data_IF_150947316912
#
_entry.id   IF_150947316912
#
_cell.length_a   1.000
_cell.length_b   1.000
_cell.length_c   1.000
_cell.angle_alpha   90.00
_cell.angle_beta   90.00
_cell.angle_gamma   90.00
#
_symmetry.space_group_name_H-M   'P 1'
#
loop_
_entity.id
_entity.type
_entity.pdbx_description
1 polymer ?
#
# COMPACT_ATOMS: atom_id res chain seq x y z
N UNK A 22 -0.32 -6.41 20.14
CA UNK A 22 0.41 -6.29 18.82
C UNK A 22 -0.24 -5.23 17.93
N UNK A 23 0.09 -5.24 16.65
CA UNK A 23 -0.15 -4.11 15.74
C UNK A 23 -1.12 -4.36 14.56
N UNK A 24 -2.44 -4.40 14.75
CA UNK A 24 -3.34 -4.64 13.58
C UNK A 24 -3.27 -3.59 12.52
N UNK A 25 -2.99 -4.03 11.30
CA UNK A 25 -2.72 -3.18 10.15
C UNK A 25 -3.66 -3.62 9.04
N UNK A 26 -3.58 -2.98 7.90
CA UNK A 26 -4.53 -3.25 6.81
C UNK A 26 -3.78 -3.77 5.58
N UNK A 27 -4.26 -4.81 4.92
CA UNK A 27 -3.50 -5.46 3.84
C UNK A 27 -4.30 -6.09 2.74
N UNK A 28 -3.85 -5.97 1.50
CA UNK A 28 -4.54 -6.55 0.32
C UNK A 28 -4.15 -8.06 0.10
N UNK A 33 -8.91 -6.58 0.27
CA UNK A 33 -8.41 -5.73 1.38
C UNK A 33 -8.97 -6.13 2.71
N UNK A 34 -8.11 -6.57 3.63
CA UNK A 34 -8.55 -7.05 4.93
C UNK A 34 -7.70 -6.55 6.07
N UNK A 35 -8.33 -6.36 7.24
CA UNK A 35 -7.60 -6.11 8.49
C UNK A 35 -6.86 -7.36 8.94
N UNK A 36 -5.58 -7.21 9.26
CA UNK A 36 -4.79 -8.34 9.69
C UNK A 36 -4.09 -8.03 10.99
N UNK A 37 -3.74 -9.07 11.76
CA UNK A 37 -2.94 -8.92 12.96
C UNK A 37 -1.50 -9.34 12.70
N UNK A 38 -0.56 -8.43 12.96
CA UNK A 38 0.84 -8.75 12.71
C UNK A 38 1.40 -9.76 13.68
N UNK A 39 1.67 -10.95 13.18
CA UNK A 39 2.22 -12.01 13.99
C UNK A 39 3.73 -11.92 14.08
N UNK A 40 4.39 -11.59 12.97
CA UNK A 40 5.83 -11.41 12.96
C UNK A 40 6.30 -10.50 14.08
N UNK A 41 7.32 -10.93 14.82
CA UNK A 41 7.89 -10.13 15.91
C UNK A 41 8.37 -8.81 15.36
N UNK A 42 8.22 -7.75 16.16
CA UNK A 42 8.43 -6.36 15.68
C UNK A 42 9.89 -6.02 15.46
N UNK A 43 10.76 -6.75 16.16
CA UNK A 43 12.19 -6.51 16.13
C UNK A 43 12.79 -6.60 14.71
N UNK A 44 12.46 -7.67 14.00
CA UNK A 44 13.06 -7.95 12.69
C UNK A 44 12.23 -7.42 11.52
N UNK A 45 11.11 -6.76 11.85
CA UNK A 45 10.18 -6.28 10.84
C UNK A 45 10.82 -5.46 9.72
N UNK A 46 11.67 -4.46 10.07
CA UNK A 46 12.26 -3.67 8.97
C UNK A 46 13.31 -4.44 8.17
N UNK A 47 13.76 -5.58 8.70
CA UNK A 47 14.83 -6.34 8.08
C UNK A 47 14.30 -7.51 7.27
N UNK A 48 13.01 -7.48 6.95
CA UNK A 48 12.40 -8.55 6.18
C UNK A 48 11.52 -7.99 5.10
N UNK A 49 11.47 -8.72 3.99
CA UNK A 49 10.67 -8.29 2.86
C UNK A 49 9.27 -8.91 2.98
N UNK A 50 9.08 -9.69 4.03
CA UNK A 50 7.79 -10.32 4.28
C UNK A 50 7.39 -10.20 5.74
N UNK A 51 6.11 -10.49 5.98
CA UNK A 51 5.52 -10.35 7.31
C UNK A 51 4.41 -11.38 7.46
N UNK A 52 4.41 -12.07 8.60
CA UNK A 52 3.41 -13.08 8.87
C UNK A 52 2.24 -12.41 9.63
N UNK A 53 1.05 -12.54 9.07
CA UNK A 53 -0.12 -11.92 9.60
C UNK A 53 -1.26 -12.90 9.72
N UNK A 54 -2.29 -12.51 10.48
CA UNK A 54 -3.47 -13.34 10.65
C UNK A 54 -4.69 -12.54 10.34
N UNK A 55 -5.47 -12.96 9.35
CA UNK A 55 -6.62 -12.18 8.89
C UNK A 55 -7.68 -12.05 9.97
N UNK A 56 -8.60 -11.11 9.74
CA UNK A 56 -9.71 -10.89 10.66
C UNK A 56 -11.01 -10.91 9.88
N UNK A 57 -11.92 -11.78 10.30
CA UNK A 57 -13.20 -11.90 9.62
C UNK A 57 -14.34 -11.56 10.58
N UNK A 58 -15.40 -11.03 10.02
CA UNK A 58 -16.60 -10.76 10.78
C UNK A 58 -17.32 -12.09 11.10
N UNK A 59 -17.18 -13.07 10.23
CA UNK A 59 -17.80 -14.36 10.45
C UNK A 59 -17.14 -15.10 11.65
N UNK A 60 -17.74 -14.96 12.83
CA UNK A 60 -17.21 -15.60 14.04
C UNK A 60 -17.88 -16.96 14.26
N UNK A 61 -17.06 -17.99 14.40
CA UNK A 61 -17.55 -19.35 14.52
C UNK A 61 -17.43 -19.87 15.95
N UNK A 62 -16.74 -19.11 16.80
CA UNK A 62 -16.54 -19.51 18.18
C UNK A 62 -15.64 -20.74 18.27
N UNK A 63 -14.38 -20.56 17.93
CA UNK A 63 -13.41 -21.65 18.00
C UNK A 63 -12.26 -21.32 18.94
N UNK A 64 -11.39 -22.30 19.16
CA UNK A 64 -10.23 -22.08 20.02
C UNK A 64 -9.15 -21.38 19.21
N UNK A 65 -9.35 -21.33 17.90
CA UNK A 65 -8.41 -20.72 16.99
C UNK A 65 -8.81 -19.28 16.66
N UNK A 66 -9.73 -18.73 17.44
CA UNK A 66 -10.26 -17.41 17.17
C UNK A 66 -9.98 -16.45 18.32
N UNK A 67 -9.56 -15.24 18.00
CA UNK A 67 -9.31 -14.25 19.03
C UNK A 67 -10.23 -13.07 18.82
N UNK A 68 -11.26 -12.92 19.68
CA UNK A 68 -12.26 -11.85 19.53
C UNK A 68 -11.65 -10.46 19.56
N UNK A 69 -12.05 -9.62 18.63
CA UNK A 69 -11.63 -8.23 18.58
C UNK A 69 -12.78 -7.34 18.14
N UNK A 70 -12.96 -6.18 18.77
CA UNK A 70 -14.06 -5.28 18.41
C UNK A 70 -13.52 -3.91 18.06
N UNK A 71 -14.34 -2.88 18.25
CA UNK A 71 -13.93 -1.52 17.87
C UNK A 71 -12.88 -0.97 18.81
N UNK A 72 -12.81 -1.51 20.01
CA UNK A 72 -11.77 -1.14 20.96
C UNK A 72 -10.40 -1.45 20.36
N UNK A 73 -10.31 -2.48 19.52
CA UNK A 73 -9.03 -2.95 18.99
C UNK A 73 -8.56 -2.15 17.80
N UNK A 74 -9.51 -1.45 17.16
CA UNK A 74 -9.19 -0.61 16.01
C UNK A 74 -10.16 -0.79 14.88
N UNK A 75 -10.93 -1.87 14.92
CA UNK A 75 -11.91 -2.23 13.90
C UNK A 75 -13.18 -1.40 13.99
N UNK A 76 -14.18 -1.76 13.19
CA UNK A 76 -15.46 -1.09 13.26
C UNK A 76 -16.59 -2.06 13.18
N UNK A 77 -16.39 -3.21 13.82
CA UNK A 77 -17.41 -4.23 13.98
C UNK A 77 -16.81 -5.39 14.78
N UNK A 78 -17.60 -5.97 15.70
CA UNK A 78 -17.15 -7.19 16.37
C UNK A 78 -16.76 -8.28 15.37
N UNK A 79 -15.47 -8.61 15.38
CA UNK A 79 -14.88 -9.60 14.50
C UNK A 79 -13.97 -10.55 15.28
N UNK A 80 -13.31 -11.46 14.58
CA UNK A 80 -12.37 -12.38 15.19
C UNK A 80 -11.09 -12.48 14.38
N UNK A 81 -9.98 -12.70 15.09
CA UNK A 81 -8.71 -13.04 14.47
C UNK A 81 -8.74 -14.53 14.22
N UNK A 82 -8.63 -14.90 12.95
CA UNK A 82 -8.60 -16.32 12.54
C UNK A 82 -7.19 -16.86 12.46
N UNK A 83 -6.79 -17.66 13.44
CA UNK A 83 -5.41 -18.18 13.49
C UNK A 83 -5.21 -19.35 12.54
N UNK A 84 -6.32 -19.86 12.02
CA UNK A 84 -6.26 -20.96 11.08
C UNK A 84 -5.80 -20.53 9.69
N UNK A 85 -6.01 -19.27 9.37
CA UNK A 85 -5.63 -18.77 8.07
C UNK A 85 -4.40 -17.89 8.09
N UNK A 86 -3.44 -18.24 8.93
CA UNK A 86 -2.18 -17.50 9.01
C UNK A 86 -1.51 -17.45 7.66
N UNK A 87 -1.14 -16.24 7.25
CA UNK A 87 -0.51 -16.06 5.94
C UNK A 87 0.72 -15.17 6.01
N UNK A 88 1.73 -15.48 5.21
CA UNK A 88 2.90 -14.60 5.11
C UNK A 88 2.83 -13.82 3.81
N UNK A 89 2.87 -12.50 3.91
CA UNK A 89 2.69 -11.61 2.77
C UNK A 89 3.85 -10.63 2.63
N UNK A 90 4.11 -10.13 1.40
CA UNK A 90 5.20 -9.15 1.19
C UNK A 90 4.85 -7.83 1.85
N UNK A 91 5.86 -7.05 2.22
CA UNK A 91 5.64 -5.76 2.90
C UNK A 91 4.88 -4.75 2.03
N UNK A 92 5.10 -4.82 0.72
CA UNK A 92 4.43 -3.88 -0.20
C UNK A 92 2.92 -4.16 -0.32
N UNK A 93 2.47 -5.22 0.35
CA UNK A 93 1.04 -5.50 0.44
C UNK A 93 0.51 -5.21 1.83
N UNK A 94 1.40 -4.77 2.72
CA UNK A 94 1.00 -4.29 4.02
C UNK A 94 0.74 -2.79 3.90
N UNK A 95 -0.30 -2.31 4.57
CA UNK A 95 -0.72 -0.93 4.44
C UNK A 95 -0.91 -0.20 5.75
N UNK A 96 -2.00 0.58 5.80
CA UNK A 96 -2.30 1.49 6.92
C UNK A 96 -2.47 0.73 8.24
N UNK A 97 -1.91 1.25 9.33
CA UNK A 97 -2.09 0.61 10.64
C UNK A 97 -3.37 1.09 11.30
N UNK A 98 -4.35 0.21 11.42
CA UNK A 98 -5.64 0.61 11.93
C UNK A 98 -6.00 -0.07 13.23
N UNK A 99 -5.33 0.20 14.32
CA UNK A 99 -5.67 -0.51 15.56
C UNK A 99 -4.54 -1.17 16.31
N UNK A 100 -4.87 -1.70 17.47
CA UNK A 100 -3.89 -2.19 18.44
C UNK A 100 -4.46 -3.50 19.04
N UNK A 101 -3.58 -4.42 19.38
CA UNK A 101 -4.00 -5.58 20.11
C UNK A 101 -3.54 -5.45 21.54
N UNK A 102 -4.50 -5.37 22.47
CA UNK A 102 -4.20 -5.12 23.89
C UNK A 102 -3.30 -6.17 24.48
N UNK A 103 -2.36 -5.76 25.32
CA UNK A 103 -1.39 -6.71 25.89
C UNK A 103 -2.07 -7.80 26.70
N UNK A 104 -3.19 -7.44 27.32
CA UNK A 104 -3.99 -8.40 28.07
C UNK A 104 -4.45 -9.57 27.19
N UNK A 105 -4.51 -9.34 25.89
CA UNK A 105 -4.93 -10.33 24.92
C UNK A 105 -3.81 -11.24 24.43
N UNK A 106 -2.58 -10.92 24.77
CA UNK A 106 -1.45 -11.67 24.26
C UNK A 106 -1.38 -13.15 24.71
N UNK A 107 -1.86 -13.46 25.93
CA UNK A 107 -1.98 -14.88 26.24
C UNK A 107 -3.00 -15.60 25.39
N UNK A 108 -4.17 -14.99 25.24
CA UNK A 108 -5.26 -15.56 24.44
C UNK A 108 -4.75 -15.94 23.06
N UNK A 109 -4.10 -14.97 22.42
CA UNK A 109 -3.48 -15.18 21.13
C UNK A 109 -2.56 -16.38 21.17
N UNK A 110 -1.65 -16.39 22.15
CA UNK A 110 -0.66 -17.45 22.32
C UNK A 110 -1.32 -18.79 22.43
N UNK A 111 -2.54 -18.78 22.94
CA UNK A 111 -3.29 -20.02 23.11
C UNK A 111 -3.95 -20.43 21.80
N UNK A 112 -4.55 -19.44 21.11
CA UNK A 112 -5.27 -19.71 19.89
C UNK A 112 -4.38 -20.43 18.88
N UNK A 113 -3.23 -19.81 18.60
CA UNK A 113 -2.20 -20.39 17.77
C UNK A 113 -1.82 -21.77 18.26
N UNK A 114 -1.61 -21.84 19.58
CA UNK A 114 -1.26 -23.12 20.24
C UNK A 114 -2.29 -24.18 19.90
N UNK A 115 -3.56 -23.77 19.97
CA UNK A 115 -4.63 -24.70 19.67
C UNK A 115 -4.79 -24.92 18.17
N UNK A 116 -4.40 -23.94 17.38
CA UNK A 116 -4.57 -24.10 15.98
C UNK A 116 -3.58 -25.09 15.44
N UNK A 117 -2.43 -25.19 16.10
CA UNK A 117 -1.37 -26.09 15.62
C UNK A 117 -1.04 -27.26 16.50
N UNK A 118 -1.71 -27.34 17.64
CA UNK A 118 -1.46 -28.40 18.59
C UNK A 118 -0.14 -28.22 19.38
N UNK A 119 -0.10 -27.12 20.13
CA UNK A 119 0.73 -27.07 21.34
C UNK A 119 0.50 -25.84 22.25
N UNK B 23 9.74 12.98 -7.72
CA UNK B 23 8.47 12.23 -7.68
C UNK B 23 8.40 11.07 -8.69
N UNK B 24 8.86 11.27 -9.95
CA UNK B 24 8.80 10.13 -10.87
C UNK B 24 9.63 8.91 -10.50
N UNK B 25 8.98 7.76 -10.49
CA UNK B 25 9.56 6.46 -10.13
C UNK B 25 9.33 5.51 -11.31
N UNK B 26 9.78 4.27 -11.21
CA UNK B 26 9.55 3.26 -12.24
C UNK B 26 8.60 2.17 -11.75
N UNK B 27 7.92 1.51 -12.70
CA UNK B 27 6.96 0.47 -12.41
C UNK B 27 6.50 -0.32 -13.62
N UNK B 28 5.64 -1.34 -13.45
CA UNK B 28 5.18 -2.11 -14.61
C UNK B 28 3.72 -2.49 -14.82
N UNK B 33 6.98 -2.40 -18.29
CA UNK B 33 7.61 -1.40 -17.39
C UNK B 33 7.95 -0.07 -18.05
N UNK B 34 7.49 1.03 -17.44
CA UNK B 34 7.62 2.40 -17.97
C UNK B 34 8.03 3.37 -16.85
N UNK B 35 8.75 4.45 -17.18
CA UNK B 35 8.91 5.51 -16.18
C UNK B 35 7.58 6.20 -15.91
N UNK B 36 7.21 6.34 -14.65
CA UNK B 36 5.91 6.89 -14.28
C UNK B 36 6.02 8.04 -13.31
N UNK B 37 4.99 8.87 -13.29
CA UNK B 37 4.90 10.01 -12.38
C UNK B 37 3.89 9.73 -11.28
N UNK B 38 4.33 9.84 -10.02
CA UNK B 38 3.44 9.59 -8.89
C UNK B 38 2.43 10.73 -8.73
N UNK B 39 1.17 10.46 -9.03
CA UNK B 39 0.11 11.46 -8.89
C UNK B 39 -0.42 11.48 -7.49
N UNK B 40 -0.55 10.29 -6.91
CA UNK B 40 -1.07 10.16 -5.56
C UNK B 40 -0.28 11.07 -4.63
N UNK B 41 -0.99 11.79 -3.76
CA UNK B 41 -0.33 12.64 -2.75
C UNK B 41 0.69 11.81 -1.97
N UNK B 42 1.86 12.39 -1.69
CA UNK B 42 2.94 11.65 -1.05
C UNK B 42 2.62 11.43 0.43
N UNK B 43 1.73 12.29 0.96
CA UNK B 43 1.29 12.23 2.35
C UNK B 43 0.78 10.84 2.77
N UNK B 44 -0.08 10.27 1.95
CA UNK B 44 -0.71 8.98 2.27
C UNK B 44 0.01 7.81 1.62
N UNK B 45 1.08 8.11 0.88
CA UNK B 45 1.82 7.08 0.15
C UNK B 45 2.30 5.93 1.05
N UNK B 46 2.91 6.25 2.21
CA UNK B 46 3.32 5.13 3.05
C UNK B 46 2.15 4.42 3.72
N UNK B 47 0.98 5.02 3.67
CA UNK B 47 -0.20 4.46 4.31
C UNK B 47 -1.11 3.78 3.31
N UNK B 48 -0.59 3.48 2.13
CA UNK B 48 -1.37 2.80 1.11
C UNK B 48 -0.65 1.67 0.41
N UNK B 49 -1.44 0.67 0.03
CA UNK B 49 -0.95 -0.50 -0.68
C UNK B 49 -1.10 -0.33 -2.19
N UNK B 50 -1.62 0.82 -2.59
CA UNK B 50 -1.78 1.17 -3.99
C UNK B 50 -1.31 2.59 -4.23
N UNK B 51 -1.17 2.94 -5.50
CA UNK B 51 -0.67 4.25 -5.89
C UNK B 51 -1.20 4.62 -7.26
N UNK B 52 -1.71 5.84 -7.39
CA UNK B 52 -2.22 6.34 -8.67
C UNK B 52 -1.07 7.07 -9.33
N UNK B 53 -0.74 6.65 -10.54
CA UNK B 53 0.37 7.18 -11.28
C UNK B 53 -0.05 7.53 -12.71
N UNK B 54 0.78 8.31 -13.39
CA UNK B 54 0.57 8.67 -14.78
C UNK B 54 1.82 8.30 -15.57
N UNK B 55 1.66 7.46 -16.60
CA UNK B 55 2.77 6.92 -17.41
C UNK B 55 3.53 7.96 -18.18
N UNK B 56 4.72 7.62 -18.67
CA UNK B 56 5.53 8.53 -19.48
C UNK B 56 6.03 7.85 -20.74
N UNK B 57 5.69 8.40 -21.90
CA UNK B 57 6.14 7.83 -23.16
C UNK B 57 6.93 8.84 -23.95
N UNK B 58 7.89 8.34 -24.70
CA UNK B 58 8.71 9.16 -25.58
C UNK B 58 7.87 9.62 -26.76
N UNK B 59 6.91 8.79 -27.16
CA UNK B 59 5.99 9.15 -28.24
C UNK B 59 5.03 10.27 -27.79
N UNK B 60 5.35 11.50 -28.17
CA UNK B 60 4.51 12.66 -27.86
C UNK B 60 3.46 12.85 -28.97
N UNK B 61 2.21 12.99 -28.58
CA UNK B 61 1.12 13.21 -29.54
C UNK B 61 0.70 14.66 -29.58
N UNK B 62 1.17 15.43 -28.60
CA UNK B 62 0.92 16.87 -28.54
C UNK B 62 -0.53 17.20 -28.18
N UNK B 63 -0.92 16.89 -26.94
CA UNK B 63 -2.25 17.24 -26.47
C UNK B 63 -2.13 18.11 -25.23
N UNK B 64 -3.27 18.59 -24.75
CA UNK B 64 -3.34 19.42 -23.57
C UNK B 64 -3.18 18.57 -22.31
N UNK B 65 -3.32 17.26 -22.47
CA UNK B 65 -3.27 16.33 -21.35
C UNK B 65 -1.88 15.71 -21.24
N UNK B 66 -0.90 16.36 -21.86
CA UNK B 66 0.49 15.91 -21.79
C UNK B 66 1.31 16.96 -21.07
N UNK B 67 2.19 16.51 -20.19
CA UNK B 67 3.10 17.40 -19.47
C UNK B 67 4.55 17.10 -19.82
N UNK B 68 5.20 18.04 -20.52
CA UNK B 68 6.55 17.82 -21.07
C UNK B 68 7.58 17.65 -19.95
N UNK B 69 8.48 16.68 -20.11
CA UNK B 69 9.56 16.48 -19.15
C UNK B 69 10.84 16.10 -19.88
N UNK B 70 11.98 16.63 -19.44
CA UNK B 70 13.25 16.39 -20.13
C UNK B 70 14.30 15.74 -19.28
N UNK B 71 15.57 15.96 -19.61
CA UNK B 71 16.67 15.41 -18.84
C UNK B 71 16.81 16.14 -17.50
N UNK B 72 16.29 17.36 -17.41
CA UNK B 72 16.27 18.12 -16.16
C UNK B 72 15.55 17.38 -15.04
N UNK B 73 14.57 16.57 -15.40
CA UNK B 73 13.71 15.94 -14.40
C UNK B 73 14.43 14.78 -13.72
N UNK B 74 15.39 14.20 -14.44
CA UNK B 74 16.17 13.09 -13.91
C UNK B 74 16.39 12.00 -14.93
N UNK B 75 15.54 11.97 -15.98
CA UNK B 75 15.78 11.08 -17.09
C UNK B 75 16.91 11.66 -17.92
N UNK B 76 17.16 11.06 -19.07
CA UNK B 76 18.03 11.68 -20.07
C UNK B 76 17.41 11.53 -21.47
N UNK B 77 16.17 11.99 -21.59
CA UNK B 77 15.50 12.10 -22.87
C UNK B 77 14.19 12.86 -22.75
N UNK B 78 13.93 13.80 -23.67
CA UNK B 78 12.64 14.47 -23.77
C UNK B 78 11.48 13.51 -23.96
N UNK B 79 10.62 13.43 -22.95
CA UNK B 79 9.46 12.55 -22.97
C UNK B 79 8.28 13.35 -22.43
N UNK B 80 7.09 12.74 -22.38
CA UNK B 80 5.91 13.44 -21.89
C UNK B 80 5.09 12.60 -20.91
N UNK B 81 4.51 13.27 -19.92
CA UNK B 81 3.59 12.65 -18.99
C UNK B 81 2.19 12.61 -19.60
N UNK B 82 1.69 11.39 -19.83
CA UNK B 82 0.37 11.19 -20.40
C UNK B 82 -0.67 11.09 -19.31
N UNK B 83 -1.45 12.15 -19.14
CA UNK B 83 -2.44 12.22 -18.05
C UNK B 83 -3.75 11.54 -18.40
N UNK B 84 -3.93 11.24 -19.68
CA UNK B 84 -5.15 10.57 -20.10
C UNK B 84 -5.10 9.10 -19.76
N UNK B 85 -3.89 8.60 -19.58
CA UNK B 85 -3.69 7.18 -19.27
C UNK B 85 -3.30 6.97 -17.85
N UNK B 86 -3.90 7.74 -16.95
CA UNK B 86 -3.74 7.57 -15.51
C UNK B 86 -4.13 6.16 -15.07
N UNK B 87 -3.26 5.54 -14.29
CA UNK B 87 -3.47 4.18 -13.83
C UNK B 87 -3.16 4.03 -12.35
N UNK B 88 -3.96 3.27 -11.61
CA UNK B 88 -3.63 2.95 -10.23
C UNK B 88 -3.10 1.53 -10.10
N UNK B 89 -1.91 1.37 -9.53
CA UNK B 89 -1.25 0.07 -9.43
C UNK B 89 -0.83 -0.24 -8.00
N UNK B 90 -0.69 -1.55 -7.65
CA UNK B 90 -0.20 -1.90 -6.33
C UNK B 90 1.25 -1.48 -6.13
N UNK B 91 1.66 -1.20 -4.91
CA UNK B 91 3.00 -0.71 -4.63
C UNK B 91 4.06 -1.78 -4.95
N UNK B 92 3.63 -3.04 -4.93
CA UNK B 92 4.48 -4.18 -5.30
C UNK B 92 4.89 -4.15 -6.76
N UNK B 93 4.38 -3.19 -7.50
CA UNK B 93 4.72 -2.97 -8.89
C UNK B 93 5.53 -1.70 -9.07
N UNK B 94 5.83 -1.04 -7.96
CA UNK B 94 6.65 0.17 -7.96
C UNK B 94 8.12 -0.17 -7.81
N UNK B 95 8.98 0.54 -8.54
CA UNK B 95 10.41 0.22 -8.58
C UNK B 95 11.33 1.36 -8.15
N UNK B 96 12.54 1.39 -8.72
CA UNK B 96 13.54 2.41 -8.35
C UNK B 96 13.10 3.82 -8.79
N UNK B 97 13.48 4.85 -8.05
CA UNK B 97 13.11 6.21 -8.34
C UNK B 97 14.10 6.94 -9.27
N UNK B 98 13.66 7.30 -10.48
CA UNK B 98 14.52 7.95 -11.45
C UNK B 98 13.95 9.32 -11.83
N UNK B 99 14.20 10.32 -11.00
CA UNK B 99 13.84 11.70 -11.37
C UNK B 99 12.99 12.52 -10.44
N UNK B 100 12.78 13.78 -10.82
CA UNK B 100 12.08 14.78 -10.02
C UNK B 100 11.18 15.62 -10.92
N UNK B 101 10.05 16.09 -10.39
CA UNK B 101 9.26 17.07 -11.12
C UNK B 101 9.39 18.45 -10.51
N UNK B 102 9.98 19.38 -11.26
CA UNK B 102 10.17 20.75 -10.78
C UNK B 102 8.83 21.41 -10.49
N UNK B 103 8.78 22.19 -9.42
CA UNK B 103 7.51 22.81 -8.97
C UNK B 103 6.88 23.71 -10.03
N UNK B 104 7.72 24.34 -10.83
CA UNK B 104 7.26 25.20 -11.93
C UNK B 104 6.42 24.44 -12.97
N UNK B 105 6.65 23.13 -13.09
CA UNK B 105 5.92 22.30 -14.04
C UNK B 105 4.64 21.82 -13.39
N UNK B 106 4.56 21.99 -12.08
CA UNK B 106 3.47 21.46 -11.31
C UNK B 106 2.13 22.19 -11.47
N UNK B 107 2.16 23.51 -11.77
CA UNK B 107 0.85 24.09 -12.15
C UNK B 107 0.29 23.50 -13.46
N UNK B 108 1.15 23.35 -14.46
CA UNK B 108 0.75 22.75 -15.73
C UNK B 108 0.03 21.42 -15.50
N UNK B 109 0.66 20.56 -14.71
CA UNK B 109 0.08 19.28 -14.31
C UNK B 109 -1.33 19.48 -13.76
N UNK B 110 -1.47 20.43 -12.82
CA UNK B 110 -2.74 20.70 -12.20
C UNK B 110 -3.79 21.06 -13.20
N UNK B 111 -3.37 21.67 -14.31
CA UNK B 111 -4.30 22.05 -15.37
C UNK B 111 -4.55 20.85 -16.28
N UNK B 112 -3.48 20.09 -16.55
CA UNK B 112 -3.56 18.94 -17.43
C UNK B 112 -4.68 18.01 -17.00
N UNK B 113 -4.60 17.60 -15.74
CA UNK B 113 -5.61 16.76 -15.15
C UNK B 113 -6.97 17.44 -15.30
N UNK B 114 -6.99 18.74 -14.96
CA UNK B 114 -8.21 19.54 -15.06
C UNK B 114 -8.75 19.52 -16.47
N UNK B 115 -7.83 19.59 -17.43
CA UNK B 115 -8.20 19.53 -18.84
C UNK B 115 -8.49 18.12 -19.29
N UNK B 116 -7.85 17.15 -18.64
CA UNK B 116 -8.08 15.77 -18.96
C UNK B 116 -9.46 15.40 -18.49
N UNK B 117 -9.71 15.60 -17.21
CA UNK B 117 -10.99 15.20 -16.66
C UNK B 117 -12.16 16.15 -16.80
#
# INVERSE_FOLDING_TARGET
MGSDKIGSHHHHHHENLYFQGMRPIHIAQLDKARPVLILTREVVRPHLTNVTVAPITTTVRGLATEVPVDAVNGLNQPSVVSCDNTQTIPVCDLGRQIGYLLASQEPALAEAIGNAFDLDWVVA
MGSDKIGSHHHHHHENLYFQGMRPIHIAQLDKARPVLILTREVVRPHLTNVTVAPITTTVRGLATEVPVDAVNGLNQPSVVSCDNTQTIPVCDLGRQIGYLLASQEPALAEAIGNAFDLDWVVA
#
